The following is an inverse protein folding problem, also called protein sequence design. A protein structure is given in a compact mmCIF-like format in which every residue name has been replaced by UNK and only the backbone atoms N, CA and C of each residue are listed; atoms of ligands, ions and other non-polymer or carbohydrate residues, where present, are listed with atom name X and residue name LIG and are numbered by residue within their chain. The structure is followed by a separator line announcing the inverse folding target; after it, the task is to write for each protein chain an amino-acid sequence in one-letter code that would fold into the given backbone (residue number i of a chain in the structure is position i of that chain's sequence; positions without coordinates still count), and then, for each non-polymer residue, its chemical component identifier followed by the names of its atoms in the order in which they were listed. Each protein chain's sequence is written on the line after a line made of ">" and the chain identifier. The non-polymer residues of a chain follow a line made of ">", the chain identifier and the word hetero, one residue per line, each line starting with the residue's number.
data_IF_140250086001
#
_entry.id   IF_140250086001
#
_cell.length_a   1.000
_cell.length_b   1.000
_cell.length_c   1.000
_cell.angle_alpha   90.00
_cell.angle_beta   90.00
_cell.angle_gamma   90.00
#
_symmetry.space_group_name_H-M   'P 1'
#
loop_
_entity.id
_entity.type
_entity.pdbx_description
1 polymer ?
#
# COMPACT_ATOMS: atom_id res chain seq x y z
N UNK A 1 5.24 -2.72 5.11
CA UNK A 1 6.61 -1.73 5.07
C UNK A 1 5.90 -0.65 4.01
N UNK A 2 6.26 -0.91 2.57
CA UNK A 2 5.81 -0.51 1.22
C UNK A 2 4.63 0.36 1.66
N UNK A 3 3.20 -0.20 1.72
CA UNK A 3 2.17 0.45 2.19
C UNK A 3 1.92 1.08 3.13
N UNK A 4 2.80 1.02 4.23
CA UNK A 4 2.52 2.07 5.29
C UNK A 4 3.69 3.44 5.09
N UNK A 5 4.20 3.31 4.47
CA UNK A 5 4.95 4.45 3.85
C UNK A 5 4.32 4.83 3.00
N UNK A 6 3.88 4.32 1.99
CA UNK A 6 2.90 5.26 1.54
C UNK A 6 1.71 6.12 1.95
N UNK A 7 1.03 5.19 3.37
CA UNK A 7 0.20 6.18 4.34
C UNK A 7 0.64 7.29 4.30
N UNK A 8 1.98 7.05 5.30
CA UNK A 8 2.52 7.98 5.73
C UNK A 8 2.99 9.71 5.12
N UNK A 9 3.36 8.96 3.52
CA UNK A 9 3.32 9.93 2.24
C UNK A 9 2.48 10.76 2.28
N UNK A 10 1.14 10.27 2.43
CA UNK A 10 -0.15 11.19 2.61
C UNK A 10 -0.24 12.53 3.13
N UNK A 11 0.68 12.40 4.17
CA UNK A 11 0.49 13.19 6.15
C UNK A 11 1.95 14.00 5.58
N UNK A 12 2.57 14.17 4.48
CA UNK A 12 3.67 15.16 4.21
C UNK A 12 5.26 14.36 4.49
N UNK A 13 5.03 13.27 4.93
CA UNK A 13 6.23 12.30 5.38
C UNK A 13 7.62 13.20 4.09
N UNK A 14 8.71 13.66 4.83
CA UNK A 14 9.77 14.00 3.85
C UNK A 14 10.59 13.00 3.28
N UNK A 15 10.95 12.18 4.58
CA UNK A 15 12.08 10.89 4.23
C UNK A 15 12.07 9.57 5.54
N UNK A 16 12.50 9.20 5.26
CA UNK A 16 12.45 7.77 5.34
C UNK A 16 13.47 6.63 5.68
N UNK A 17 14.33 6.57 6.56
CA UNK A 17 15.28 5.20 6.71
C UNK A 17 14.95 3.92 6.07
N UNK A 18 15.10 3.20 5.24
CA UNK A 18 14.56 1.99 4.64
C UNK A 18 15.68 1.06 4.49
N UNK A 19 14.99 -0.15 4.06
CA UNK A 19 15.79 -1.57 3.69
C UNK A 19 16.67 -1.12 2.65
N UNK A 20 17.79 -1.52 2.53
CA UNK A 20 18.33 -1.15 1.13
C UNK A 20 18.49 -2.15 -0.23
N UNK A 21 17.82 -3.64 0.41
CA UNK A 21 17.64 -4.45 0.02
C UNK A 21 16.37 -4.54 -1.08
N UNK A 22 15.24 -3.95 -0.25
CA UNK A 22 13.85 -3.73 -0.21
C UNK A 22 13.50 -3.15 -1.80
N UNK A 23 13.87 -3.11 -2.93
CA UNK A 23 13.68 -2.45 -4.27
C UNK A 23 12.56 -1.62 -4.37
N UNK A 24 11.81 -2.13 -4.13
CA UNK A 24 10.12 -1.95 -4.35
C UNK A 24 9.94 -0.45 -3.43
N UNK A 25 10.06 -0.90 -2.17
CA UNK A 25 10.20 0.45 -1.34
C UNK A 25 10.79 1.70 -1.96
N UNK A 26 12.39 1.44 -2.16
CA UNK A 26 13.31 2.38 -2.65
C UNK A 26 12.33 3.03 -3.71
N UNK A 27 11.77 2.72 -4.68
CA UNK A 27 11.26 3.04 -5.59
C UNK A 27 10.35 3.68 -5.66
N UNK A 28 9.43 3.33 -4.43
CA UNK A 28 7.97 4.15 -3.87
C UNK A 28 8.69 5.54 -3.33
N UNK A 29 10.08 5.24 -2.36
CA UNK A 29 10.37 6.27 -1.56
C UNK A 29 11.10 7.31 -2.58
N UNK A 30 11.30 7.11 -3.86
CA UNK A 30 11.97 8.11 -5.10
C UNK A 30 10.69 8.51 -5.72
N UNK A 31 9.57 8.08 -5.83
CA UNK A 31 8.36 8.65 -6.32
C UNK A 31 8.26 8.06 -8.02
N UNK A 32 8.74 6.58 -8.18
CA UNK A 32 8.48 6.25 -9.31
C UNK A 32 7.68 5.34 -9.77
N UNK A 33 6.61 4.69 -8.33
CA UNK A 33 5.22 4.16 -8.64
C UNK A 33 4.38 4.92 -8.47
N UNK A 34 4.09 6.09 -9.29
CA UNK A 34 2.78 6.99 -8.47
C UNK A 34 1.35 6.36 -8.98
N UNK A 35 1.47 5.01 -9.55
CA UNK A 35 -0.19 4.57 -9.83
C UNK A 35 -0.58 3.90 -8.42
N UNK A 36 0.65 2.84 -8.23
CA UNK A 36 0.35 2.28 -6.39
C UNK A 36 -0.13 3.99 -5.41
N UNK A 37 0.78 4.74 -5.44
CA UNK A 37 0.64 5.25 -4.67
C UNK A 37 -0.71 6.24 -4.34
N UNK A 38 -1.38 6.75 -5.27
CA UNK A 38 -2.46 6.91 -5.56
C UNK A 38 -4.19 5.94 -5.52
N UNK A 39 -3.57 4.42 -5.92
CA UNK A 39 -4.20 3.76 -5.29
C UNK A 39 -4.43 3.77 -3.60
N UNK A 40 -3.45 3.44 -3.17
CA UNK A 40 -3.50 3.26 -1.68
C UNK A 40 -3.87 4.63 -0.98
N UNK A 41 -3.59 5.77 -1.63
CA UNK A 41 -4.39 7.27 -0.84
C UNK A 41 -5.94 7.22 -1.17
N UNK A 42 -6.70 6.67 -2.43
CA UNK A 42 -7.71 6.62 -2.68
C UNK A 42 -8.75 5.47 -1.41
N UNK A 43 -7.78 4.43 -1.21
CA UNK A 43 -8.52 3.29 -0.24
C UNK A 43 -8.43 4.08 1.18
N UNK A 44 -6.95 4.77 1.48
CA UNK A 44 -7.20 5.09 2.86
C UNK A 44 -8.48 6.38 2.83
N UNK A 45 -8.76 7.22 1.62
CA UNK A 45 -10.03 8.25 1.59
C UNK A 45 -11.33 7.40 1.16
N UNK A 46 -11.26 5.97 1.71
CA UNK A 46 -12.68 5.60 1.54
C UNK A 46 -13.19 4.54 0.36
N UNK A 47 -12.65 4.53 -0.62
CA UNK A 47 -12.68 4.27 -2.01
C UNK A 47 -12.79 2.65 -2.09
N UNK A 48 -13.81 1.95 -1.96
CA UNK A 48 -13.45 -0.03 -2.16
C UNK A 48 -13.69 -0.01 -3.36
N UNK A 49 -12.29 -0.51 -4.02
CA UNK A 49 -12.15 -0.68 -5.58
C UNK A 49 -12.58 -2.20 -5.64
N UNK A 50 -13.13 -2.66 -6.83
CA UNK A 50 -13.43 -4.34 -6.78
C UNK A 50 -12.21 -4.66 -6.99
N UNK A 51 -11.59 -5.76 -6.26
CA UNK A 51 -10.68 -6.25 -6.75
C UNK A 51 -10.51 -7.22 -7.65
N UNK A 52 -11.35 -7.64 -8.39
CA UNK A 52 -11.31 -8.43 -9.33
C UNK A 52 -10.66 -7.36 -10.59
N UNK A 53 -10.90 -6.19 -10.97
CA UNK A 53 -10.19 -5.78 -11.86
C UNK A 53 -8.87 -5.08 -11.70
N UNK A 54 -8.48 -5.59 -10.22
CA UNK A 54 -6.77 -4.93 -9.93
C UNK A 54 -5.70 -6.00 -10.21
N UNK A 55 -4.78 -5.51 -10.15
CA UNK A 55 -4.01 -6.68 -10.22
C UNK A 55 -3.37 -7.45 -9.19
N UNK A 56 -2.91 -8.34 -8.91
CA UNK A 56 -2.25 -8.93 -7.64
C UNK A 56 -1.81 -8.23 -6.57
N UNK A 57 -0.65 -7.54 -7.21
CA UNK A 57 0.54 -6.45 -6.30
C UNK A 57 -0.69 -5.57 -6.06
N UNK A 58 -1.59 -4.53 -6.46
CA UNK A 58 -2.66 -4.05 -6.44
C UNK A 58 -3.55 -4.34 -5.38
N UNK A 59 -4.29 -5.31 -5.67
CA UNK A 59 -4.90 -6.35 -4.39
C UNK A 59 -3.91 -6.32 -3.19
N UNK A 60 -2.78 -6.97 -3.23
CA UNK A 60 -2.29 -7.13 -1.93
C UNK A 60 -1.78 -5.32 -1.13
N UNK A 61 -1.63 -4.49 -1.83
CA UNK A 61 -1.72 -2.66 -1.15
C UNK A 61 -2.89 -2.49 -0.76
N UNK A 62 -4.37 -3.14 -1.24
CA UNK A 62 -5.55 -2.60 -0.83
C UNK A 62 -5.53 -3.46 -0.02
N UNK A 63 -5.52 -4.82 0.64
CA UNK A 63 -5.59 -5.68 1.74
C UNK A 63 -4.94 -5.11 2.46
N UNK A 64 -3.58 -4.53 2.49
CA UNK A 64 -2.87 -4.40 3.27
C UNK A 64 -3.32 -2.69 3.92
N UNK A 65 -4.03 -1.92 3.20
CA UNK A 65 -4.78 -0.83 3.95
C UNK A 65 -5.62 -1.08 4.77
N UNK A 66 -6.56 -2.32 4.37
CA UNK A 66 -7.72 -2.76 5.03
C UNK A 66 -7.35 -3.27 6.70
N UNK A 67 -6.23 -3.61 6.40
CA UNK A 67 -5.52 -4.72 7.47
C UNK A 67 -5.28 -3.37 8.40
N UNK A 68 -4.25 -2.43 8.04
CA UNK A 68 -3.70 -1.46 8.93
C UNK A 68 -4.89 -0.32 9.75
N UNK A 69 -5.98 -0.37 8.64
CA UNK A 69 -7.05 0.68 9.26
C UNK A 69 -7.88 0.19 9.89
N UNK A 70 -7.86 -1.06 10.27
CA UNK A 70 -8.74 -2.32 11.06
C UNK A 70 -9.80 -2.76 10.62
N UNK A 71 -10.17 -2.08 9.08
CA UNK A 71 -11.15 -2.78 8.58
C UNK A 71 -11.68 -4.33 8.51
N UNK A 72 -9.94 -4.72 8.73
CA UNK A 72 -10.49 -6.32 8.16
C UNK A 72 -8.99 -6.76 9.41
N UNK A 73 -9.71 -8.29 9.74
CA UNK A 73 -8.20 -8.77 10.81
C UNK A 73 -7.35 -9.50 9.95
N UNK A 74 -6.17 -9.39 10.15
CA UNK A 74 -5.10 -10.13 9.27
C UNK A 74 -5.50 -11.80 9.49
N UNK A 75 -5.02 -12.76 8.51
CA UNK A 75 -5.14 -13.73 8.76
C UNK A 75 -4.10 -14.03 7.33
N UNK A 76 -2.94 -15.01 7.90
CA UNK A 76 -2.69 -15.36 6.90
C UNK A 76 -2.67 -15.97 5.64
N UNK A 77 -3.86 -16.79 5.68
CA UNK A 77 -4.67 -17.43 4.25
C UNK A 77 -5.37 -16.48 3.88
N UNK A 78 -5.72 -15.32 4.16
CA UNK A 78 -6.70 -14.05 3.98
C UNK A 78 -5.46 -13.20 2.36
N UNK A 79 -3.80 -13.47 2.57
CA UNK A 79 -3.40 -12.99 1.18
C UNK A 79 -3.10 -14.37 0.13
N UNK A 80 -3.87 -15.07 0.38
CA UNK A 80 -2.91 -16.49 -0.81
C UNK A 80 -4.55 -16.12 -1.43
N UNK A 81 -5.99 -15.63 -1.14
CA UNK A 81 -7.34 -16.01 -1.90
C UNK A 81 -7.62 -14.50 -2.58
#
# INVERSE_FOLDING_TARGET
>A
NRTYLIMLMKYGLHSAIVDAFDSELIKIARGEMPQIVNLVHRVMDGEKPDLSSLSNEEVNYVKTVRVLTGESLYSHSWLEI
#
